data_IF_051641874710
#
_entry.id   IF_051641874710
#
_cell.length_a   1.000
_cell.length_b   1.000
_cell.length_c   1.000
_cell.angle_alpha   90.00
_cell.angle_beta   90.00
_cell.angle_gamma   90.00
#
_symmetry.space_group_name_H-M   'P 1'
#
loop_
_entity.id
_entity.type
_entity.pdbx_description
1 polymer ?
#
# COMPACT_ATOMS: atom_id res chain seq x y z
N UNK A 1 -18.94 -50.55 72.92
CA UNK A 1 -18.54 -49.00 72.47
C UNK A 1 -17.50 -49.58 71.40
N UNK A 2 -16.65 -50.55 71.53
CA UNK A 2 -15.65 -51.14 70.46
C UNK A 2 -16.53 -51.78 68.99
N UNK A 3 -17.65 -52.31 69.01
CA UNK A 3 -18.61 -52.85 68.47
C UNK A 3 -19.12 -51.74 67.44
N UNK A 4 -19.80 -50.77 68.07
CA UNK A 4 -20.77 -49.89 67.87
C UNK A 4 -19.61 -48.98 66.44
N UNK A 5 -18.45 -48.67 67.21
CA UNK A 5 -17.10 -47.88 66.54
C UNK A 5 -16.96 -48.82 64.97
N UNK A 6 -16.77 -49.70 65.27
CA UNK A 6 -16.75 -50.54 64.13
C UNK A 6 -17.52 -50.61 62.97
N UNK A 7 -19.09 -50.73 63.39
CA UNK A 7 -20.24 -50.09 62.72
C UNK A 7 -20.52 -48.89 61.74
N UNK A 8 -19.94 -47.92 62.41
CA UNK A 8 -20.27 -46.46 62.20
C UNK A 8 -18.65 -46.49 61.18
N UNK A 9 -17.72 -47.05 61.28
CA UNK A 9 -16.46 -46.86 60.00
C UNK A 9 -17.07 -47.57 59.19
N UNK A 10 -17.32 -48.96 59.26
CA UNK A 10 -17.87 -49.40 57.82
C UNK A 10 -19.05 -48.86 57.31
N UNK A 11 -19.71 -48.17 57.91
CA UNK A 11 -21.04 -47.21 56.55
C UNK A 11 -19.82 -46.29 56.63
N UNK A 12 -18.99 -45.41 57.45
CA UNK A 12 -18.66 -44.21 56.61
C UNK A 12 -17.91 -44.65 55.38
N UNK A 13 -17.12 -45.91 55.11
CA UNK A 13 -16.40 -46.40 54.17
C UNK A 13 -17.04 -46.64 53.05
N UNK A 14 -18.18 -47.33 53.26
CA UNK A 14 -19.65 -47.74 52.02
C UNK A 14 -19.88 -45.98 51.54
N UNK A 15 -20.21 -45.43 52.01
CA UNK A 15 -20.48 -44.08 51.97
C UNK A 15 -19.13 -43.60 50.49
N UNK A 16 -18.00 -43.36 51.21
CA UNK A 16 -17.15 -42.62 50.71
C UNK A 16 -16.85 -43.25 49.43
N UNK A 17 -17.05 -45.36 49.34
CA UNK A 17 -16.51 -45.87 47.96
C UNK A 17 -17.89 -45.53 46.86
N UNK A 18 -19.21 -45.42 47.31
CA UNK A 18 -20.44 -45.00 46.45
C UNK A 18 -20.09 -43.67 45.79
N UNK A 19 -19.62 -42.26 46.44
CA UNK A 19 -19.15 -41.43 46.45
C UNK A 19 -18.40 -41.38 45.26
N UNK A 20 -17.94 -42.18 45.10
CA UNK A 20 -16.27 -42.10 43.48
C UNK A 20 -16.66 -42.39 43.12
N UNK A 21 -17.52 -42.83 42.82
CA UNK A 21 -18.36 -43.26 41.17
C UNK A 21 -19.57 -42.66 40.37
N UNK A 22 -19.79 -41.62 40.92
CA UNK A 22 -20.55 -40.41 40.48
C UNK A 22 -18.91 -40.39 39.39
N UNK A 23 -19.63 -40.58 37.90
CA UNK A 23 -19.21 -39.99 36.95
C UNK A 23 -18.82 -38.36 37.07
N UNK A 24 -17.51 -37.28 37.50
CA UNK A 24 -17.82 -36.36 37.21
C UNK A 24 -18.09 -35.66 35.50
N UNK A 25 -19.26 -35.11 35.76
CA UNK A 25 -19.42 -34.89 34.67
C UNK A 25 -18.47 -34.35 33.49
N UNK A 26 -18.09 -34.83 32.10
CA UNK A 26 -17.23 -34.68 31.56
C UNK A 26 -17.09 -32.65 31.24
N UNK A 27 -16.24 -32.74 31.44
CA UNK A 27 -16.66 -31.26 31.17
C UNK A 27 -16.60 -30.90 29.44
N UNK A 28 -18.01 -31.09 29.61
CA UNK A 28 -18.35 -30.51 27.82
C UNK A 28 -18.83 -29.18 28.19
N UNK A 29 -17.80 -28.23 28.12
CA UNK A 29 -17.69 -27.04 27.59
C UNK A 29 -18.17 -26.40 26.55
N UNK A 30 -18.13 -27.22 25.55
CA UNK A 30 -18.80 -27.65 24.07
C UNK A 30 -20.43 -26.90 24.51
N UNK A 31 -21.05 -28.61 24.71
CA UNK A 31 -22.27 -28.39 25.03
C UNK A 31 -23.04 -27.69 26.04
N UNK A 32 -22.52 -27.30 26.83
CA UNK A 32 -23.06 -25.93 27.78
C UNK A 32 -22.59 -24.28 26.87
N UNK A 33 -22.25 -24.14 25.90
CA UNK A 33 -21.86 -23.06 25.19
C UNK A 33 -23.04 -22.89 24.29
N UNK A 34 -23.48 -24.64 24.11
CA UNK A 34 -24.31 -24.40 22.83
C UNK A 34 -26.22 -24.43 23.30
N UNK A 35 -25.87 -25.07 24.17
CA UNK A 35 -26.82 -24.37 25.56
C UNK A 35 -27.46 -22.71 25.89
N UNK A 36 -26.44 -22.41 26.40
CA UNK A 36 -26.33 -21.60 26.71
C UNK A 36 -26.89 -20.08 25.00
N UNK A 37 -26.35 -20.64 24.09
CA UNK A 37 -26.16 -20.05 22.92
C UNK A 37 -27.88 -20.21 22.58
N UNK A 38 -28.44 -21.37 22.90
CA UNK A 38 -29.92 -21.80 22.13
C UNK A 38 -30.86 -20.67 23.06
N UNK A 39 -30.52 -21.09 24.39
CA UNK A 39 -31.25 -20.24 25.66
C UNK A 39 -31.10 -18.28 25.10
N UNK A 40 -29.89 -18.18 24.42
CA UNK A 40 -29.58 -16.58 24.70
C UNK A 40 -30.51 -16.17 23.53
N UNK A 41 -30.74 -17.20 22.08
CA UNK A 41 -31.65 -16.66 21.22
C UNK A 41 -32.81 -16.99 21.33
N UNK A 42 -33.18 -17.67 22.52
CA UNK A 42 -34.68 -17.43 22.60
C UNK A 42 -35.08 -16.59 23.43
N UNK A 43 -34.45 -15.77 24.17
CA UNK A 43 -34.82 -14.54 24.64
C UNK A 43 -34.76 -12.98 23.97
N UNK A 44 -33.37 -12.85 23.34
CA UNK A 44 -33.01 -12.00 22.62
C UNK A 44 -32.92 -11.98 20.95
N UNK A 45 -33.13 -13.13 20.55
CA UNK A 45 -32.83 -13.46 18.73
C UNK A 45 -33.85 -12.82 17.98
N UNK A 46 -34.66 -11.74 18.99
CA UNK A 46 -35.40 -10.70 18.07
C UNK A 46 -36.38 -10.98 16.90
N UNK A 47 -36.78 -11.90 16.44
CA UNK A 47 -37.14 -12.77 15.44
C UNK A 47 -36.45 -13.58 14.51
N UNK A 48 -34.98 -13.59 14.44
CA UNK A 48 -33.93 -14.39 13.89
C UNK A 48 -34.67 -15.83 13.63
N UNK A 49 -34.74 -16.46 12.82
CA UNK A 49 -34.98 -17.85 12.12
C UNK A 49 -33.70 -18.52 12.74
N UNK A 50 -34.17 -19.67 13.16
CA UNK A 50 -33.31 -20.80 13.29
C UNK A 50 -33.01 -21.39 11.83
N UNK A 51 -31.90 -21.79 11.06
CA UNK A 51 -31.68 -22.35 9.91
C UNK A 51 -31.18 -23.99 10.22
N UNK A 52 -31.39 -24.86 9.00
CA UNK A 52 -30.68 -26.07 9.61
C UNK A 52 -29.62 -26.67 9.79
N UNK A 53 -28.89 -25.81 9.48
CA UNK A 53 -27.48 -25.18 9.69
C UNK A 53 -27.10 -25.31 10.96
N UNK A 54 -27.85 -24.69 11.46
CA UNK A 54 -27.60 -24.14 13.14
C UNK A 54 -27.50 -23.08 13.37
N UNK A 55 -27.32 -22.27 12.69
CA UNK A 55 -27.27 -20.81 12.57
C UNK A 55 -28.41 -20.05 12.81
N UNK A 56 -29.19 -19.34 13.27
CA UNK A 56 -30.07 -18.35 13.00
C UNK A 56 -30.09 -16.73 11.90
N UNK A 57 -30.98 -16.59 11.40
CA UNK A 57 -30.29 -15.23 10.17
C UNK A 57 -31.89 -14.86 10.86
N UNK A 58 -31.47 -13.00 10.53
CA UNK A 58 -32.45 -12.24 10.18
C UNK A 58 -32.41 -11.52 8.93
N UNK A 59 -33.37 -11.33 7.97
CA UNK A 59 -33.11 -9.88 7.64
C UNK A 59 -33.40 -9.00 7.84
N UNK A 60 -32.25 -7.70 7.34
CA UNK A 60 -32.61 -6.41 8.41
C UNK A 60 -33.45 -5.71 7.20
N UNK A 61 -32.41 -5.69 5.68
CA UNK A 61 -32.71 -5.36 4.48
C UNK A 61 -32.78 -5.70 3.57
N UNK A 62 -33.13 -5.09 2.48
CA UNK A 62 -32.77 -5.56 0.55
C UNK A 62 -32.85 -4.51 0.06
N UNK A 63 -31.73 -4.13 -0.87
CA UNK A 63 -31.67 -2.78 -2.16
C UNK A 63 -32.69 -3.19 -2.63
N UNK A 64 -33.50 -1.89 -3.35
CA UNK A 64 -34.27 -2.23 -4.18
C UNK A 64 -33.59 -2.97 -5.85
N UNK A 65 -34.23 -4.06 -6.62
CA UNK A 65 -34.41 -4.16 -7.93
C UNK A 65 -33.36 -5.06 -7.78
N UNK A 66 -33.42 -6.57 -6.59
CA UNK A 66 -32.30 -7.31 -6.52
C UNK A 66 -33.08 -8.68 -7.48
N UNK A 67 -32.65 -8.71 -8.12
CA UNK A 67 -32.46 -10.38 -9.20
C UNK A 67 -32.31 -11.66 -7.81
N UNK A 68 -33.61 -12.42 -8.02
CA UNK A 68 -33.29 -13.52 -6.76
C UNK A 68 -32.28 -14.73 -7.89
N UNK A 69 -30.37 -14.50 -7.30
CA UNK A 69 -29.42 -15.01 -7.31
C UNK A 69 -28.71 -15.39 -6.12
N UNK A 70 -28.69 -16.88 -5.87
CA UNK A 70 -28.17 -17.17 -4.39
C UNK A 70 -26.48 -16.94 -4.90
N UNK A 71 -25.24 -17.25 -3.94
CA UNK A 71 -23.94 -17.71 -4.40
C UNK A 71 -23.90 -19.09 -4.53
N UNK A 72 -23.15 -19.57 -6.07
CA UNK A 72 -23.06 -20.64 -6.18
C UNK A 72 -21.75 -21.12 -5.62
N UNK A 73 -21.45 -22.67 -5.21
CA UNK A 73 -20.10 -22.91 -5.53
C UNK A 73 -18.84 -22.66 -6.40
N UNK A 74 -17.82 -21.27 -6.06
CA UNK A 74 -17.00 -20.95 -6.71
C UNK A 74 -17.45 -19.86 -7.42
N UNK A 75 -18.20 -19.25 -6.99
CA UNK A 75 -18.71 -17.73 -7.39
C UNK A 75 -17.93 -16.92 -6.77
N UNK A 76 -17.61 -15.47 -6.98
CA UNK A 76 -16.52 -14.60 -6.21
C UNK A 76 -18.15 -13.66 -5.65
N UNK A 77 -17.39 -13.26 -4.69
CA UNK A 77 -19.12 -12.57 -3.93
C UNK A 77 -17.96 -11.19 -3.59
N UNK A 78 -18.70 -9.88 -3.12
CA UNK A 78 -17.99 -8.97 -2.06
C UNK A 78 -19.01 -8.84 -1.39
N UNK A 79 -18.81 -8.60 -0.41
CA UNK A 79 -19.14 -8.56 1.31
C UNK A 79 -19.36 -7.73 1.93
N UNK A 80 -19.84 -6.57 2.42
CA UNK A 80 -19.83 -5.88 3.25
C UNK A 80 -20.20 -6.64 5.45
N UNK A 81 -19.18 -6.35 5.95
CA UNK A 81 -19.60 -6.53 7.10
C UNK A 81 -19.02 -6.31 8.42
N UNK A 82 -19.78 -6.53 9.31
CA UNK A 82 -19.36 -5.68 10.84
C UNK A 82 -19.55 -7.32 12.05
N UNK A 83 -18.42 -8.30 12.06
CA UNK A 83 -18.63 -9.03 13.41
C UNK A 83 -18.14 -8.87 14.48
N UNK A 84 -19.22 -9.08 15.34
CA UNK A 84 -19.51 -8.78 17.12
C UNK A 84 -19.40 -10.03 17.84
N UNK A 85 -19.04 -9.81 19.05
CA UNK A 85 -18.77 -11.20 20.34
C UNK A 85 -20.46 -11.17 20.69
N UNK A 86 -21.18 -12.10 20.74
CA UNK A 86 -22.61 -12.40 21.25
C UNK A 86 -22.71 -11.46 22.37
N UNK A 87 -22.04 -12.31 23.33
CA UNK A 87 -22.45 -11.95 24.80
C UNK A 87 -21.82 -10.52 25.44
N UNK A 88 -20.82 -9.61 24.79
CA UNK A 88 -20.70 -8.57 25.09
C UNK A 88 -21.01 -7.47 23.87
N UNK A 89 -21.52 -7.35 22.74
CA UNK A 89 -21.36 -6.93 21.76
C UNK A 89 -20.28 -6.26 21.38
N UNK A 90 -18.80 -6.71 21.82
CA UNK A 90 -17.72 -6.53 21.17
C UNK A 90 -17.13 -6.25 19.58
N UNK A 91 -16.98 -5.26 19.02
CA UNK A 91 -16.44 -5.76 17.57
C UNK A 91 -15.21 -6.23 17.45
N UNK A 92 -14.84 -7.63 16.78
CA UNK A 92 -13.90 -7.81 16.22
C UNK A 92 -13.51 -7.38 15.18
N UNK A 93 -13.76 -7.53 13.86
CA UNK A 93 -13.71 -7.56 12.96
C UNK A 93 -15.11 -6.31 12.26
N UNK A 94 -13.97 -5.39 11.42
CA UNK A 94 -15.36 -4.70 11.04
C UNK A 94 -14.93 -4.06 9.33
N UNK A 95 -15.86 -4.57 8.16
CA UNK A 95 -15.03 -3.32 6.49
C UNK A 95 -15.52 -2.05 6.60
N UNK A 96 -16.37 -1.34 7.79
CA UNK A 96 -16.98 -0.35 7.34
C UNK A 96 -15.82 0.75 8.28
N UNK A 97 -15.43 1.97 7.39
CA UNK A 97 -14.36 2.60 8.29
C UNK A 97 -15.03 3.56 9.44
N UNK A 98 -16.43 4.31 9.65
CA UNK A 98 -17.07 5.06 10.16
C UNK A 98 -16.99 4.22 11.45
N UNK A 99 -17.75 2.63 11.11
CA UNK A 99 -17.82 2.09 13.03
C UNK A 99 -16.36 1.84 13.49
N UNK A 100 -14.84 1.32 12.90
CA UNK A 100 -13.38 1.35 13.14
C UNK A 100 -12.85 2.67 13.60
N UNK A 101 -13.91 3.92 13.32
CA UNK A 101 -13.52 5.48 13.63
C UNK A 101 -13.89 5.52 14.71
N UNK A 102 -15.47 4.91 15.45
CA UNK A 102 -16.19 5.08 16.45
C UNK A 102 -15.52 4.42 17.70
N UNK A 103 -15.03 2.83 17.62
CA UNK A 103 -14.09 1.96 17.99
C UNK A 103 -12.97 3.07 18.78
N UNK A 104 -12.19 3.56 17.47
CA UNK A 104 -11.20 3.97 17.98
C UNK A 104 -9.94 3.18 17.92
N UNK A 105 -10.21 2.23 16.71
CA UNK A 105 -9.34 0.96 15.94
C UNK A 105 -9.15 1.81 14.58
N UNK A 106 -9.85 2.45 13.68
CA UNK A 106 -9.67 2.97 12.39
C UNK A 106 -7.81 3.33 12.54
N UNK A 107 -7.43 2.49 10.80
CA UNK A 107 -5.78 2.69 10.73
C UNK A 107 -5.78 3.14 8.97
N UNK A 108 -4.83 3.89 8.80
CA UNK A 108 -4.86 4.68 7.81
C UNK A 108 -4.49 4.12 6.83
N UNK A 109 -3.63 2.51 6.86
CA UNK A 109 -3.28 1.43 5.52
C UNK A 109 -4.61 0.65 5.31
N UNK A 110 -5.30 0.83 6.44
CA UNK A 110 -6.75 -0.13 6.23
C UNK A 110 -7.26 0.36 5.12
N UNK A 111 -7.77 -0.17 3.82
CA UNK A 111 -8.61 0.36 2.99
C UNK A 111 -10.08 -0.38 3.12
N UNK A 112 -10.71 0.20 3.62
CA UNK A 112 -11.99 -0.15 4.60
C UNK A 112 -13.23 0.05 3.41
N UNK A 113 -12.98 -1.44 2.77
CA UNK A 113 -14.16 -1.76 1.22
C UNK A 113 -14.50 -3.13 1.59
N UNK A 114 -15.40 -3.50 0.79
CA UNK A 114 -16.36 -4.92 0.96
C UNK A 114 -15.39 -5.83 0.54
N UNK A 115 -15.07 -6.74 0.95
CA UNK A 115 -13.99 -7.81 1.50
C UNK A 115 -14.71 -8.47 0.05
N UNK A 116 -14.00 -9.54 -0.75
CA UNK A 116 -13.45 -10.17 -1.97
C UNK A 116 -13.62 -11.72 -1.80
N UNK A 117 -13.69 -12.39 -1.74
CA UNK A 117 -13.65 -13.68 -2.10
C UNK A 117 -14.22 -14.76 -2.56
N UNK A 118 -13.57 -16.11 -2.91
CA UNK A 118 -14.70 -16.73 -3.72
C UNK A 118 -15.56 -17.87 -2.82
N UNK A 119 -16.78 -17.50 -3.27
CA UNK A 119 -17.54 -18.72 -1.86
C UNK A 119 -17.80 -20.49 -2.71
N UNK A 120 -17.15 -20.68 -1.23
CA UNK A 120 -16.57 -22.11 -0.92
C UNK A 120 -17.18 -22.38 -0.14
N UNK A 121 -17.97 -23.65 0.50
CA UNK A 121 -18.28 -25.08 1.48
C UNK A 121 -16.80 -24.78 2.59
N UNK A 122 -15.76 -25.35 2.02
CA UNK A 122 -14.59 -25.28 2.93
C UNK A 122 -13.39 -24.03 2.78
N UNK A 123 -13.65 -22.49 2.32
CA UNK A 123 -13.16 -21.18 2.77
C UNK A 123 -12.44 -21.50 3.94
N UNK A 124 -11.53 -21.78 4.90
CA UNK A 124 -11.03 -21.54 6.07
C UNK A 124 -11.02 -20.19 6.26
N UNK A 125 -10.75 -18.94 5.41
CA UNK A 125 -10.81 -17.86 5.94
C UNK A 125 -11.62 -17.38 6.60
N UNK A 126 -12.93 -17.64 6.53
CA UNK A 126 -13.90 -16.56 7.23
C UNK A 126 -14.73 -17.98 7.81
N UNK A 127 -15.43 -17.75 9.15
CA UNK A 127 -16.55 -18.87 9.73
C UNK A 127 -17.56 -19.60 8.79
N UNK A 128 -17.63 -20.70 9.13
CA UNK A 128 -18.53 -21.61 7.83
C UNK A 128 -19.82 -21.42 8.30
N UNK A 129 -20.67 -20.81 9.27
CA UNK A 129 -21.74 -20.37 9.84
C UNK A 129 -21.82 -18.50 9.22
N UNK A 130 -20.95 -18.09 8.82
CA UNK A 130 -21.00 -17.07 7.80
C UNK A 130 -21.34 -17.34 6.19
N UNK A 131 -20.63 -18.08 5.83
CA UNK A 131 -20.87 -18.94 4.34
C UNK A 131 -22.05 -19.72 4.63
N UNK A 132 -22.66 -20.31 5.43
CA UNK A 132 -24.03 -21.02 5.29
C UNK A 132 -25.23 -19.47 5.31
N UNK A 133 -25.12 -18.38 6.04
CA UNK A 133 -25.78 -17.45 5.94
C UNK A 133 -25.62 -16.51 4.08
N UNK A 134 -24.53 -16.79 3.75
CA UNK A 134 -24.01 -16.05 2.96
C UNK A 134 -24.66 -16.37 1.40
N UNK A 135 -24.92 -18.78 1.60
CA UNK A 135 -25.47 -18.70 0.84
C UNK A 135 -26.83 -18.61 0.13
N UNK A 136 -27.66 -18.55 1.66
CA UNK A 136 -29.09 -18.18 1.29
C UNK A 136 -29.65 -16.74 1.07
N UNK A 137 -28.14 -15.55 1.09
CA UNK A 137 -28.73 -14.58 0.53
C UNK A 137 -28.73 -14.23 -0.65
N UNK A 138 -29.24 -13.11 -1.20
CA UNK A 138 -29.33 -12.37 -2.66
C UNK A 138 -28.41 -11.77 -2.66
N UNK A 139 -28.03 -11.20 -3.73
CA UNK A 139 -27.02 -9.82 -3.85
C UNK A 139 -27.97 -8.68 -3.33
N UNK A 140 -27.45 -7.91 -2.49
CA UNK A 140 -28.36 -6.75 -2.04
C UNK A 140 -28.70 -6.91 -0.58
N UNK A 141 -29.00 -8.19 -0.61
CA UNK A 141 -29.61 -8.37 1.20
C UNK A 141 -28.40 -8.10 1.87
N UNK A 142 -29.24 -7.58 3.06
CA UNK A 142 -28.68 -7.15 4.43
C UNK A 142 -28.55 -8.56 5.51
N UNK A 143 -28.04 -9.11 6.16
CA UNK A 143 -28.50 -10.17 6.83
C UNK A 143 -27.90 -10.25 8.00
N UNK A 144 -27.89 -10.21 9.35
CA UNK A 144 -28.04 -10.62 10.61
C UNK A 144 -27.67 -12.07 10.70
N UNK A 145 -26.71 -12.85 10.53
CA UNK A 145 -26.16 -13.87 11.34
C UNK A 145 -25.72 -14.22 12.73
N UNK A 146 -26.55 -15.05 13.68
CA UNK A 146 -26.16 -15.33 15.00
C UNK A 146 -25.74 -16.87 14.73
N UNK A 147 -24.37 -16.96 15.16
CA UNK A 147 -23.21 -18.06 14.82
C UNK A 147 -23.02 -18.96 15.90
N UNK A 148 -23.21 -20.10 16.48
CA UNK A 148 -22.72 -20.75 17.57
C UNK A 148 -21.04 -21.02 17.46
N UNK A 149 -20.45 -21.12 18.52
CA UNK A 149 -19.30 -21.36 18.73
C UNK A 149 -18.36 -22.04 17.73
N UNK A 150 -18.92 -23.09 17.70
CA UNK A 150 -18.92 -24.46 16.44
C UNK A 150 -18.22 -24.29 14.98
N UNK A 151 -19.69 -23.05 14.72
CA UNK A 151 -19.70 -22.44 13.31
C UNK A 151 -19.03 -21.45 13.00
N UNK A 152 -18.44 -20.71 14.14
CA UNK A 152 -17.24 -19.60 14.42
C UNK A 152 -15.88 -19.60 14.44
N UNK A 153 -15.25 -19.61 14.92
CA UNK A 153 -14.10 -19.88 15.22
C UNK A 153 -13.40 -21.49 16.54
N UNK A 154 -14.69 -21.81 16.79
CA UNK A 154 -14.35 -23.40 17.72
C UNK A 154 -13.69 -23.23 18.96
N UNK A 155 -13.43 -23.99 19.56
CA UNK A 155 -13.07 -23.95 20.67
C UNK A 155 -11.49 -23.35 21.07
N UNK A 156 -10.85 -23.20 19.92
CA UNK A 156 -9.63 -22.14 20.34
C UNK A 156 -9.60 -20.93 19.98
N UNK A 157 -11.23 -20.09 19.65
CA UNK A 157 -11.18 -18.84 19.18
C UNK A 157 -10.20 -18.68 18.06
N UNK A 158 -10.03 -17.31 17.98
CA UNK A 158 -9.29 -16.48 17.19
C UNK A 158 -8.25 -15.42 17.43
N UNK A 159 -7.06 -15.36 17.61
CA UNK A 159 -5.75 -14.22 17.61
C UNK A 159 -5.73 -14.13 16.16
N UNK A 160 -6.28 -13.35 15.20
CA UNK A 160 -6.14 -12.47 14.12
C UNK A 160 -4.33 -12.18 14.06
N UNK A 161 -3.25 -11.99 13.76
CA UNK A 161 -1.75 -11.81 13.92
C UNK A 161 -2.63 -10.73 13.64
N UNK A 162 -1.30 -9.51 14.25
CA UNK A 162 -1.25 -8.53 14.27
C UNK A 162 -1.22 -7.78 12.62
N UNK A 163 -2.13 -7.07 12.30
CA UNK A 163 -2.27 -6.79 10.60
C UNK A 163 -3.22 -7.46 10.08
N UNK A 164 -4.46 -8.46 10.54
CA UNK A 164 -5.25 -8.41 9.76
C UNK A 164 -6.56 -7.04 9.19
N UNK A 165 -6.11 -6.87 8.27
CA UNK A 165 -7.18 -5.97 8.06
C UNK A 165 -8.88 -5.90 8.35
N UNK A 166 -8.99 -4.49 9.30
CA UNK A 166 -10.19 -4.30 9.88
C UNK A 166 -10.35 -5.21 11.15
N UNK A 167 -9.81 -5.97 11.03
CA UNK A 167 -9.63 -6.16 12.86
C UNK A 167 -9.77 -5.48 13.72
N UNK A 168 -10.50 -5.44 14.98
CA UNK A 168 -10.58 -4.68 16.46
C UNK A 168 -10.26 -5.86 17.28
N UNK A 169 -10.16 -7.21 17.52
CA UNK A 169 -10.21 -7.56 18.57
C UNK A 169 -9.87 -8.96 18.19
N UNK A 170 -9.95 -10.28 19.11
CA UNK A 170 -9.23 -11.64 19.09
C UNK A 170 -10.51 -11.83 19.47
N UNK A 171 -10.87 -12.95 18.55
CA UNK A 171 -12.55 -13.51 19.41
C UNK A 171 -11.96 -14.79 21.02
N UNK A 172 -12.16 -14.89 21.80
CA UNK A 172 -12.45 -16.05 22.74
C UNK A 172 -12.66 -17.58 22.12
N UNK A 173 -12.09 -18.79 22.73
CA UNK A 173 -12.65 -20.14 22.30
C UNK A 173 -14.23 -20.15 22.58
N UNK A 174 -14.60 -20.98 22.49
CA UNK A 174 -16.09 -21.38 22.29
C UNK A 174 -16.80 -20.54 22.29
N UNK A 175 -16.94 -19.18 21.78
CA UNK A 175 -17.34 -18.21 21.77
C UNK A 175 -18.28 -17.83 20.20
N UNK A 176 -19.35 -17.85 20.81
CA UNK A 176 -20.56 -17.38 19.60
C UNK A 176 -20.63 -16.07 19.11
N UNK A 177 -20.96 -15.63 17.95
CA UNK A 177 -20.66 -14.41 17.22
C UNK A 177 -21.72 -13.92 16.73
N UNK A 178 -21.94 -12.77 16.53
CA UNK A 178 -22.97 -12.07 15.52
C UNK A 178 -22.08 -11.44 14.33
N UNK A 179 -22.71 -12.01 13.05
CA UNK A 179 -22.00 -11.48 11.89
C UNK A 179 -23.56 -10.33 11.01
N UNK A 180 -23.07 -8.80 10.86
CA UNK A 180 -24.06 -8.09 10.19
C UNK A 180 -23.03 -8.44 8.97
N UNK A 181 -23.77 -8.49 8.03
CA UNK A 181 -23.32 -8.68 6.32
C UNK A 181 -24.49 -7.87 5.31
N UNK A 182 -23.61 -7.57 4.31
CA UNK A 182 -24.56 -6.96 3.35
C UNK A 182 -23.49 -7.86 2.11
N UNK A 183 -24.71 -8.56 1.41
CA UNK A 183 -24.10 -8.99 0.12
C UNK A 183 -24.12 -8.55 -1.32
N UNK A 184 -23.11 -7.50 -1.98
CA UNK A 184 -23.37 -6.78 -3.07
C UNK A 184 -23.63 -7.42 -4.20
N UNK A 185 -22.41 -8.27 -4.19
CA UNK A 185 -22.26 -8.61 -5.67
C UNK A 185 -21.94 -9.54 -5.51
N UNK A 186 -22.69 -10.87 -6.78
CA UNK A 186 -22.04 -12.15 -6.86
C UNK A 186 -21.78 -12.15 -8.59
N UNK A 187 -20.57 -12.66 -8.73
CA UNK A 187 -19.36 -12.59 -9.80
C UNK A 187 -19.02 -13.99 -10.12
N UNK A 188 -19.95 -14.43 -11.47
CA UNK A 188 -19.51 -15.78 -11.72
C UNK A 188 -18.09 -15.75 -12.79
N UNK A 189 -17.27 -14.57 -13.09
CA UNK A 189 -16.29 -14.42 -13.99
C UNK A 189 -15.55 -12.81 -13.16
N UNK A 190 -13.97 -12.85 -12.78
CA UNK A 190 -14.22 -12.13 -12.12
C UNK A 190 -13.50 -11.52 -13.53
N UNK A 191 -12.78 -12.45 -14.04
CA UNK A 191 -11.58 -11.73 -14.98
C UNK A 191 -12.59 -10.65 -16.13
N UNK A 192 -13.62 -11.12 -16.67
CA UNK A 192 -14.72 -10.50 -17.19
C UNK A 192 -14.77 -9.50 -16.50
N UNK A 193 -15.38 -9.21 -15.36
CA UNK A 193 -15.78 -8.26 -14.78
C UNK A 193 -14.67 -7.39 -14.28
N UNK A 194 -13.55 -7.81 -13.96
CA UNK A 194 -12.54 -6.80 -14.15
C UNK A 194 -12.33 -6.13 -15.05
N UNK A 195 -12.16 -6.87 -16.47
CA UNK A 195 -11.80 -5.80 -17.47
C UNK A 195 -12.92 -4.95 -18.20
N UNK A 196 -14.26 -4.73 -17.59
CA UNK A 196 -14.98 -4.11 -17.91
C UNK A 196 -14.94 -3.21 -17.23
N UNK A 197 -14.37 -3.18 -15.56
CA UNK A 197 -14.60 -2.22 -14.59
C UNK A 197 -13.18 -1.31 -14.92
N UNK A 198 -12.51 -1.52 -15.57
CA UNK A 198 -11.22 -1.57 -16.35
C UNK A 198 -11.25 0.04 -17.58
N UNK A 199 -11.99 -0.59 -18.19
CA UNK A 199 -12.79 -0.47 -19.42
C UNK A 199 -13.54 0.97 -19.43
N UNK A 200 -14.14 1.01 -18.05
CA UNK A 200 -15.38 1.67 -18.32
C UNK A 200 -14.96 2.90 -17.34
N UNK A 201 -14.25 2.72 -16.42
CA UNK A 201 -13.29 3.52 -16.01
C UNK A 201 -12.22 4.50 -16.82
N UNK A 202 -11.23 3.81 -17.53
CA UNK A 202 -10.73 4.55 -18.34
C UNK A 202 -11.44 5.19 -18.98
N UNK A 203 -12.51 4.61 -19.89
CA UNK A 203 -13.50 5.87 -20.63
C UNK A 203 -14.14 6.89 -20.19
N UNK A 204 -14.83 6.69 -18.67
CA UNK A 204 -15.67 7.74 -18.12
C UNK A 204 -14.55 8.60 -17.93
N UNK A 205 -13.36 8.43 -17.04
CA UNK A 205 -12.96 9.06 -16.39
C UNK A 205 -11.32 9.83 -17.16
N UNK A 206 -11.05 9.07 -18.24
CA UNK A 206 -9.86 9.50 -19.20
C UNK A 206 -10.78 9.75 -20.20
N UNK A 207 -11.44 9.23 -21.05
CA UNK A 207 -11.82 9.05 -22.57
C UNK A 207 -11.03 8.25 -23.01
N UNK A 208 -10.65 7.05 -22.68
CA UNK A 208 -9.71 6.33 -23.05
C UNK A 208 -10.83 4.96 -23.70
N UNK A 209 -10.52 4.76 -24.87
CA UNK A 209 -11.01 3.80 -25.76
C UNK A 209 -9.73 2.31 -25.44
N UNK A 210 -10.69 0.97 -25.74
CA UNK A 210 -9.84 -0.49 -26.15
C UNK A 210 -8.38 0.15 -26.72
N UNK A 211 -8.89 1.12 -28.37
CA UNK A 211 -8.26 1.07 -28.84
C UNK A 211 -6.49 2.03 -28.57
N UNK A 212 -7.03 2.77 -27.23
CA UNK A 212 -6.14 3.53 -26.62
C UNK A 212 -5.13 2.92 -25.63
N UNK A 213 -4.95 1.77 -25.83
CA UNK A 213 -4.42 1.03 -24.80
C UNK A 213 -2.59 1.29 -24.64
N UNK A 214 -1.25 1.44 -23.83
CA UNK A 214 -0.28 1.30 -23.59
C UNK A 214 -0.04 -0.46 -24.28
N UNK A 215 -0.85 -1.47 -23.85
CA UNK A 215 -1.37 -2.98 -24.17
C UNK A 215 -2.31 -3.51 -23.56
N UNK A 216 -2.95 -4.58 -24.25
CA UNK A 216 -4.17 -4.92 -23.89
C UNK A 216 -4.36 -4.96 -22.36
N UNK A 217 -5.50 -4.46 -21.90
CA UNK A 217 -6.28 -3.35 -20.19
C UNK A 217 -5.13 -2.99 -19.57
N UNK A 218 -4.07 -2.41 -20.34
CA UNK A 218 -3.21 -1.48 -19.49
C UNK A 218 -3.42 0.11 -20.31
N UNK A 219 -4.45 1.22 -19.65
CA UNK A 219 -4.39 2.32 -19.99
C UNK A 219 -3.54 3.36 -19.67
N UNK A 220 -3.09 4.34 -20.34
CA UNK A 220 -2.31 5.43 -19.67
C UNK A 220 -2.75 6.99 -20.31
N UNK A 221 -3.19 7.68 -19.20
CA UNK A 221 -2.97 9.18 -19.45
C UNK A 221 -1.89 9.99 -19.30
N UNK A 222 -1.09 10.52 -19.76
CA UNK A 222 -0.16 11.85 -19.32
C UNK A 222 -1.16 13.01 -18.43
N UNK A 223 -0.34 13.63 -17.28
CA UNK A 223 -0.49 14.12 -17.13
C UNK A 223 0.12 15.57 -16.97
N UNK A 224 1.08 15.49 -16.84
CA UNK A 224 2.45 16.40 -17.36
C UNK A 224 3.61 15.61 -18.09
N UNK A 225 3.71 16.53 -19.55
CA UNK A 225 4.86 16.31 -20.70
C UNK A 225 6.38 16.23 -19.72
N UNK A 226 7.05 15.89 -20.17
CA UNK A 226 8.64 16.16 -19.62
C UNK A 226 8.95 17.10 -20.79
N UNK A 227 10.26 17.66 -20.37
CA UNK A 227 10.78 18.69 -21.43
C UNK A 227 11.47 17.72 -22.33
N UNK A 228 11.92 16.67 -22.10
CA UNK A 228 12.97 15.88 -23.14
C UNK A 228 11.98 14.92 -24.18
N UNK A 229 12.02 15.02 -25.45
CA UNK A 229 11.93 14.57 -27.04
C UNK A 229 11.97 12.94 -26.69
N UNK A 230 12.75 12.48 -25.99
CA UNK A 230 13.10 11.07 -25.82
C UNK A 230 12.39 10.44 -25.15
N UNK A 231 11.89 9.13 -25.74
CA UNK A 231 10.87 8.52 -25.38
C UNK A 231 11.84 6.78 -24.22
N UNK A 232 10.98 6.66 -23.24
CA UNK A 232 11.62 5.42 -22.53
C UNK A 232 11.42 4.39 -23.73
N UNK A 233 12.63 3.21 -24.05
CA UNK A 233 12.34 1.87 -24.79
C UNK A 233 11.90 0.83 -23.60
N UNK A 234 11.49 -0.09 -24.66
CA UNK A 234 11.76 -1.58 -23.74
C UNK A 234 13.20 -2.21 -23.08
N UNK A 235 13.53 -2.83 -22.82
CA UNK A 235 14.34 -3.14 -21.64
C UNK A 235 15.85 -2.63 -21.86
N UNK A 236 15.20 -1.03 -21.01
CA UNK A 236 16.26 0.21 -20.59
C UNK A 236 16.02 0.50 -18.72
N UNK A 237 16.73 0.68 -18.43
CA UNK A 237 16.70 0.87 -16.90
C UNK A 237 16.34 2.70 -16.73
N UNK A 238 15.27 2.70 -15.94
CA UNK A 238 14.95 3.99 -15.43
C UNK A 238 14.82 4.51 -14.54
N UNK A 239 14.88 5.28 -13.75
CA UNK A 239 14.06 6.29 -12.17
C UNK A 239 13.39 6.13 -12.72
N UNK A 240 12.34 6.30 -11.26
CA UNK A 240 11.21 6.84 -11.28
C UNK A 240 10.56 6.60 -9.31
N UNK A 241 9.62 8.12 -9.50
CA UNK A 241 8.92 8.42 -8.50
C UNK A 241 7.24 7.80 -8.86
N UNK A 242 6.58 7.64 -8.35
CA UNK A 242 5.10 7.02 -8.28
C UNK A 242 4.39 7.15 -6.70
N UNK A 243 3.09 6.97 -7.03
CA UNK A 243 1.94 7.00 -5.93
C UNK A 243 0.95 5.77 -6.68
N UNK A 244 1.27 5.20 -5.84
CA UNK A 244 0.12 3.75 -6.09
C UNK A 244 -0.93 3.62 -5.38
N UNK A 245 -2.32 3.15 -6.15
CA UNK A 245 -3.62 3.83 -5.80
C UNK A 245 -4.55 2.35 -6.01
N UNK A 246 -5.88 2.83 -5.28
CA UNK A 246 -7.34 1.81 -5.91
C UNK A 246 -7.78 2.95 -6.71
N UNK A 247 -8.81 2.51 -7.42
CA UNK A 247 -9.42 3.09 -8.65
C UNK A 247 -10.24 3.98 -7.79
N UNK A 248 -10.72 4.02 -7.08
CA UNK A 248 -11.28 5.04 -5.40
C UNK A 248 -10.77 6.03 -5.20
N UNK A 249 -9.29 5.66 -5.62
CA UNK A 249 -8.46 6.82 -4.82
C UNK A 249 -7.64 6.71 -3.60
N UNK A 250 -7.85 5.28 -3.01
CA UNK A 250 -7.16 4.91 -1.87
C UNK A 250 -5.50 5.02 -2.51
N UNK A 251 -4.57 5.70 -1.11
CA UNK A 251 -3.46 5.70 -1.60
C UNK A 251 -2.75 4.42 -0.71
N UNK A 252 -2.11 3.17 -0.93
CA UNK A 252 -1.67 2.08 -0.81
C UNK A 252 -0.11 1.81 -0.48
N UNK A 253 0.82 2.81 -1.91
CA UNK A 253 2.13 3.23 -1.50
C UNK A 253 2.59 4.02 -2.60
N UNK A 254 4.01 4.22 -1.98
CA UNK A 254 4.47 5.61 -2.73
C UNK A 254 5.90 5.35 -2.74
N UNK A 255 6.70 5.88 -3.35
CA UNK A 255 8.06 6.23 -2.66
C UNK A 255 8.32 7.51 -2.59
N UNK A 256 7.16 8.63 -2.40
CA UNK A 256 7.76 9.99 -1.87
C UNK A 256 7.02 10.44 -0.94
N UNK A 257 8.16 11.10 0.40
CA UNK A 257 7.85 11.11 1.30
C UNK A 257 6.49 12.11 1.96
N UNK A 258 6.48 12.68 0.98
CA UNK A 258 5.97 13.99 1.44
C UNK A 258 4.28 13.56 0.52
N UNK A 259 4.15 12.93 -0.11
CA UNK A 259 3.12 11.65 -0.11
C UNK A 259 2.77 10.54 1.09
N UNK A 260 3.87 9.92 1.27
CA UNK A 260 3.02 9.12 2.34
C UNK A 260 2.88 9.77 3.73
N UNK A 261 3.43 10.66 4.38
CA UNK A 261 3.19 11.82 5.10
C UNK A 261 1.68 12.50 4.81
N UNK A 262 1.53 12.61 3.93
CA UNK A 262 0.19 13.36 3.73
C UNK A 262 -0.93 12.06 3.64
N UNK A 263 -0.74 10.60 3.11
CA UNK A 263 -1.68 9.76 3.48
C UNK A 263 -1.50 8.95 4.55
N UNK A 264 -0.52 9.42 5.48
CA UNK A 264 -0.49 8.81 7.22
C UNK A 264 -0.35 7.24 6.66
N UNK A 265 0.79 6.68 5.73
CA UNK A 265 1.24 5.48 5.51
C UNK A 265 3.06 6.13 5.33
N UNK A 266 2.99 6.87 5.94
CA UNK A 266 5.14 7.17 6.26
C UNK A 266 5.22 5.66 7.10
N UNK A 267 6.26 5.17 6.69
CA UNK A 267 7.01 4.86 7.65
C UNK A 267 8.16 5.02 7.88
N UNK A 268 9.40 5.07 9.04
CA UNK A 268 10.98 5.54 9.13
C UNK A 268 11.78 4.28 8.61
N UNK A 269 11.02 3.10 8.75
CA UNK A 269 11.87 1.71 8.04
C UNK A 269 12.26 2.14 5.97
N UNK A 270 11.14 2.72 5.79
CA UNK A 270 10.69 2.61 4.26
C UNK A 270 11.93 3.94 3.60
N UNK A 271 12.49 3.50 2.66
CA UNK A 271 13.67 4.65 1.83
C UNK A 271 12.67 5.43 1.08
N UNK A 272 12.18 6.64 0.98
CA UNK A 272 11.59 7.49 0.06
C UNK A 272 12.92 8.04 -0.20
N UNK A 273 13.06 7.72 -1.65
CA UNK A 273 13.82 7.91 -3.02
C UNK A 273 13.06 7.37 -4.24
N UNK A 274 13.58 7.74 -5.65
CA UNK A 274 13.75 6.88 -6.69
C UNK A 274 13.80 5.77 -6.73
N UNK A 275 12.87 4.63 -7.14
CA UNK A 275 13.33 3.46 -7.36
C UNK A 275 13.24 3.55 -8.88
N UNK A 276 14.71 1.93 -9.21
CA UNK A 276 15.15 2.03 -10.72
C UNK A 276 14.43 0.68 -10.91
N UNK A 277 13.74 1.20 -12.31
CA UNK A 277 12.93 0.24 -13.03
C UNK A 277 13.94 -0.59 -14.12
N UNK A 278 13.80 -1.84 -14.76
CA UNK A 278 14.28 -2.57 -15.88
C UNK A 278 12.80 -2.73 -16.86
N UNK A 279 12.38 -1.82 -17.67
CA UNK A 279 11.12 -1.53 -18.15
C UNK A 279 10.97 -2.61 -19.14
N UNK A 280 9.77 -3.11 -19.32
CA UNK A 280 9.54 -4.18 -20.43
C UNK A 280 9.21 -5.57 -20.24
N UNK A 281 9.26 -5.69 -19.17
CA UNK A 281 8.13 -6.95 -18.58
C UNK A 281 9.23 -8.29 -18.58
N UNK A 282 10.63 -8.22 -18.25
CA UNK A 282 11.51 -9.16 -17.91
C UNK A 282 11.85 -9.16 -16.27
N UNK A 283 11.41 -7.82 -16.40
CA UNK A 283 11.53 -7.61 -14.01
C UNK A 283 10.71 -8.23 -13.49
N UNK A 284 11.09 -8.77 -12.47
CA UNK A 284 10.27 -9.67 -11.48
C UNK A 284 9.89 -9.00 -10.06
N UNK A 285 10.81 -7.72 -10.18
CA UNK A 285 10.93 -7.00 -8.71
C UNK A 285 9.17 -6.26 -8.53
N UNK A 286 8.31 -5.80 -10.14
CA UNK A 286 7.90 -5.07 -9.89
C UNK A 286 5.93 -5.30 -10.77
N UNK A 287 5.31 -5.35 -10.35
CA UNK A 287 3.72 -6.10 -10.90
C UNK A 287 4.77 -5.26 -12.42
N UNK A 288 4.17 -6.17 -13.58
CA UNK A 288 3.89 -6.06 -14.54
C UNK A 288 3.51 -4.93 -15.69
N UNK A 289 2.48 -4.39 -15.26
CA UNK A 289 1.29 -3.12 -15.50
C UNK A 289 2.03 -1.74 -15.08
N UNK A 290 2.66 -1.84 -13.88
CA UNK A 290 3.87 -0.64 -13.79
C UNK A 290 4.94 -0.31 -14.87
N UNK A 291 5.55 -1.52 -15.18
CA UNK A 291 6.93 -1.68 -15.66
C UNK A 291 6.21 -1.20 -17.24
N UNK A 292 5.14 -1.87 -17.43
CA UNK A 292 5.03 -1.89 -18.97
C UNK A 292 4.58 -0.65 -19.01
N UNK A 293 3.81 0.14 -18.43
CA UNK A 293 3.43 1.34 -18.09
C UNK A 293 4.38 2.71 -18.61
N UNK A 294 5.75 2.41 -18.05
CA UNK A 294 6.46 3.41 -18.55
C UNK A 294 7.02 3.50 -19.94
N UNK A 295 7.42 2.16 -20.72
CA UNK A 295 7.62 1.83 -22.09
C UNK A 295 6.60 2.72 -22.70
N UNK A 296 7.29 4.03 -23.73
CA UNK A 296 6.88 5.12 -24.56
C UNK A 296 6.60 6.41 -23.58
N UNK A 297 6.62 6.61 -22.50
CA UNK A 297 6.67 7.67 -21.36
C UNK A 297 8.39 8.28 -22.06
N UNK A 298 7.97 9.81 -22.15
CA UNK A 298 8.49 11.08 -22.11
C UNK A 298 9.58 11.19 -20.99
N UNK A 299 10.97 11.47 -20.64
CA UNK A 299 11.83 11.82 -19.86
C UNK A 299 11.10 12.80 -19.03
N UNK A 300 11.14 12.99 -18.10
CA UNK A 300 10.30 14.12 -17.34
C UNK A 300 9.03 14.17 -17.38
N UNK A 301 8.29 12.61 -17.96
CA UNK A 301 6.83 13.61 -18.14
C UNK A 301 6.18 12.27 -16.55
N UNK A 302 5.25 12.89 -16.36
CA UNK A 302 4.47 12.17 -15.30
C UNK A 302 2.98 11.57 -15.78
N UNK A 303 2.73 10.20 -15.51
CA UNK A 303 1.54 10.29 -16.32
C UNK A 303 0.36 8.79 -15.10
N UNK A 304 -0.52 8.94 -15.52
CA UNK A 304 -1.69 7.87 -14.74
C UNK A 304 -1.46 7.08 -15.55
N UNK A 305 -1.33 5.56 -14.95
CA UNK A 305 -1.86 4.35 -15.32
C UNK A 305 -3.13 3.17 -14.65
N UNK A 306 -3.69 3.10 -15.00
CA UNK A 306 -4.32 1.87 -14.96
C UNK A 306 -4.75 0.48 -15.50
N UNK A 307 -4.35 -0.37 -14.42
CA UNK A 307 -4.26 -1.73 -15.72
C UNK A 307 -5.18 -2.85 -14.64
N UNK A 308 -5.61 -4.30 -15.23
CA UNK A 308 -6.32 -5.05 -14.41
C UNK A 308 -5.11 -6.28 -13.75
N UNK A 309 -5.37 -6.82 -12.33
CA UNK A 309 -4.98 -7.57 -11.54
C UNK A 309 -4.33 -8.39 -12.44
N UNK A 310 -4.19 -9.26 -14.02
CA UNK A 310 -3.54 -9.86 -14.70
C UNK A 310 -2.05 -9.30 -14.79
N UNK A 311 -2.00 -8.22 -14.36
CA UNK A 311 -0.65 -7.33 -14.78
C UNK A 311 -0.49 -6.63 -13.34
N UNK A 312 -1.27 -7.00 -12.34
CA UNK A 312 -0.74 -7.18 -10.69
C UNK A 312 -0.60 -8.04 -10.15
N UNK A 313 -1.52 -8.34 -9.06
CA UNK A 313 -1.45 -9.46 -8.11
C UNK A 313 -2.59 -11.08 -8.56
N UNK A 314 -3.61 -10.75 -9.85
CA UNK A 314 -4.17 -11.64 -10.44
C UNK A 314 -5.15 -11.86 -9.21
N UNK A 315 -5.27 -13.35 -9.03
CA UNK A 315 -6.28 -13.92 -7.94
C UNK A 315 -5.58 -14.15 -6.70
N UNK A 316 -4.74 -13.79 -6.08
CA UNK A 316 -3.84 -13.59 -5.02
C UNK A 316 -3.91 -12.57 -3.82
N UNK A 317 -4.79 -13.23 -3.23
CA UNK A 317 -4.60 -11.64 -2.07
C UNK A 317 -2.88 -11.36 -1.38
N UNK A 318 -2.64 -10.00 -1.37
CA UNK A 318 -1.68 -9.60 -0.71
C UNK A 318 -1.96 -9.07 0.35
N UNK A 319 -1.48 -9.68 1.71
CA UNK A 319 -1.60 -9.49 3.25
C UNK A 319 -0.45 -9.17 4.01
N UNK A 320 0.35 -8.17 3.18
CA UNK A 320 1.22 -7.37 4.05
C UNK A 320 1.01 -7.18 5.44
N UNK A 321 1.61 -7.18 6.46
CA UNK A 321 1.83 -6.88 8.28
C UNK A 321 2.00 -5.25 7.95
N UNK A 322 0.61 -4.74 8.56
CA UNK A 322 1.10 -3.31 8.57
C UNK A 322 0.89 -2.41 7.16
N UNK A 323 0.40 -3.11 6.43
CA UNK A 323 0.51 -2.51 5.08
C UNK A 323 -1.33 -2.49 4.45
N UNK A 324 -1.36 -2.29 3.41
CA UNK A 324 -2.48 -1.81 3.09
C UNK A 324 -3.07 -3.23 2.02
N UNK A 325 -3.93 -4.24 2.32
CA UNK A 325 -4.24 -5.70 1.65
C UNK A 325 -4.79 -4.97 0.18
N UNK A 326 -4.50 -6.20 -0.85
CA UNK A 326 -4.96 -6.00 -2.06
C UNK A 326 -5.69 -7.52 -2.06
N UNK A 327 -7.22 -7.07 -2.29
CA UNK A 327 -7.84 -7.95 -2.68
C UNK A 327 -7.61 -8.89 -4.14
N UNK A 328 -7.63 -10.35 -4.10
CA UNK A 328 -7.65 -10.71 -5.19
C UNK A 328 -8.62 -9.83 -6.59
N UNK A 329 -8.10 -10.16 -7.80
CA UNK A 329 -8.71 -9.28 -9.00
C UNK A 329 -8.61 -7.50 -8.71
N UNK A 330 -8.02 -7.13 -8.09
CA UNK A 330 -8.06 -5.81 -8.29
C UNK A 330 -7.57 -5.65 -8.63
N UNK A 331 -7.79 -3.91 -9.66
CA UNK A 331 -6.74 -3.09 -10.40
C UNK A 331 -6.26 -2.17 -9.63
N UNK A 332 -4.68 -2.14 -10.35
CA UNK A 332 -4.05 -0.92 -9.45
C UNK A 332 -3.94 0.23 -10.66
N UNK A 333 -3.88 1.71 -9.68
CA UNK A 333 -3.68 2.40 -10.49
C UNK A 333 -2.31 2.86 -10.50
N UNK A 334 -1.66 3.77 -10.81
CA UNK A 334 -0.17 4.42 -10.42
C UNK A 334 -0.23 5.83 -11.11
N UNK A 335 0.38 7.05 -10.25
CA UNK A 335 0.85 8.02 -11.27
C UNK A 335 1.82 7.85 -10.73
N UNK A 336 2.95 8.08 -12.17
CA UNK A 336 4.23 7.64 -12.41
C UNK A 336 4.88 8.84 -12.91
N UNK A 337 5.78 9.42 -12.27
CA UNK A 337 6.68 10.59 -12.95
C UNK A 337 8.27 9.26 -12.87
N UNK A 338 8.88 9.81 -14.21
CA UNK A 338 9.90 9.50 -15.10
C UNK A 338 11.00 10.68 -15.13
N UNK A 339 11.83 9.97 -14.62
CA UNK A 339 13.25 10.35 -13.95
C UNK A 339 13.88 11.07 -15.03
N UNK A 340 14.22 12.18 -16.22
CA UNK A 340 15.28 12.29 -16.94
C UNK A 340 16.69 11.83 -16.21
N UNK A 341 17.62 11.54 -17.31
CA UNK A 341 18.99 10.98 -16.73
C UNK A 341 19.59 12.07 -16.47
N UNK A 342 19.63 13.04 -17.00
CA UNK A 342 20.33 14.58 -16.92
C UNK A 342 19.87 15.14 -15.42
N UNK A 343 18.90 14.70 -14.71
CA UNK A 343 17.47 15.69 -14.35
C UNK A 343 16.92 16.72 -15.09
N UNK A 344 16.27 17.68 -14.34
CA UNK A 344 15.31 18.24 -14.44
C UNK A 344 14.89 19.88 -14.02
N UNK A 345 16.59 19.91 -13.32
CA UNK A 345 16.07 21.43 -12.56
C UNK A 345 16.09 21.52 -11.68
N UNK A 346 15.30 20.62 -11.28
CA UNK A 346 14.30 20.98 -9.32
C UNK A 346 14.60 20.59 -8.66
N UNK A 347 14.33 20.80 -7.46
CA UNK A 347 15.15 20.43 -6.12
C UNK A 347 15.03 18.92 -5.75
N UNK A 348 14.05 17.81 -6.44
CA UNK A 348 13.96 17.13 -6.38
C UNK A 348 15.29 15.76 -7.63
N UNK A 349 14.99 16.72 -8.70
CA UNK A 349 15.57 16.11 -9.90
C UNK A 349 16.95 17.38 -10.43
N UNK A 350 17.85 17.67 -9.64
CA UNK A 350 18.89 18.16 -9.70
C UNK A 350 19.07 18.32 -11.31
N UNK A 351 20.12 18.98 -11.86
CA UNK A 351 20.54 18.84 -13.33
C UNK A 351 22.13 18.20 -12.63
N UNK A 352 22.09 17.13 -13.25
CA UNK A 352 24.05 16.51 -13.41
C UNK A 352 24.61 17.81 -14.12
N UNK A 353 26.01 17.33 -14.55
CA UNK A 353 26.89 18.40 -15.16
C UNK A 353 26.72 17.89 -16.68
N UNK A 354 26.61 16.85 -16.97
CA UNK A 354 26.33 16.61 -18.17
C UNK A 354 25.06 16.95 -18.34
N UNK A 355 23.92 16.96 -17.87
CA UNK A 355 22.32 17.71 -18.55
C UNK A 355 22.06 19.50 -18.30
N UNK A 356 23.42 19.94 -17.59
CA UNK A 356 23.80 21.76 -17.59
C UNK A 356 24.21 21.63 -18.80
N UNK A 357 25.63 20.88 -19.57
CA UNK A 357 25.95 21.30 -20.76
C UNK A 357 25.16 20.87 -21.89
N UNK A 358 24.59 19.91 -21.64
CA UNK A 358 22.88 19.81 -23.03
C UNK A 358 22.27 20.78 -23.15
N UNK A 359 21.85 21.88 -22.48
CA UNK A 359 21.15 23.30 -22.33
C UNK A 359 22.08 23.95 -23.74
N UNK A 360 20.87 23.95 -24.36
CA UNK A 360 20.90 24.72 -25.26
C UNK A 360 20.52 26.44 -25.42
N UNK A 361 19.71 26.42 -24.02
CA UNK A 361 19.06 28.09 -23.53
C UNK A 361 19.74 28.10 -22.20
N UNK A 362 19.40 29.61 -21.74
CA UNK A 362 19.51 29.51 -20.45
C UNK A 362 18.16 29.59 -19.50
N UNK A 363 18.43 28.91 -18.37
CA UNK A 363 17.22 28.85 -17.50
C UNK A 363 17.54 29.46 -15.94
N UNK A 364 16.49 29.74 -15.51
CA UNK A 364 16.40 30.50 -14.00
C UNK A 364 16.39 29.69 -13.06
N UNK A 365 16.33 29.51 -11.95
CA UNK A 365 15.85 29.30 -10.71
C UNK A 365 16.09 28.06 -10.49
N UNK A 366 17.20 27.24 -11.03
CA UNK A 366 17.14 25.88 -11.09
C UNK A 366 18.39 24.95 -10.39
N UNK A 367 18.12 23.79 -9.40
CA UNK A 367 19.30 22.82 -9.27
C UNK A 367 19.99 22.33 -9.71
N UNK A 368 21.29 22.49 -9.63
CA UNK A 368 22.70 21.81 -10.06
C UNK A 368 23.09 20.95 -9.20
N UNK A 369 23.70 19.59 -9.31
CA UNK A 369 24.32 18.32 -8.37
C UNK A 369 25.71 17.72 -9.33
N UNK A 370 26.99 18.11 -8.34
CA UNK A 370 28.10 17.42 -8.49
C UNK A 370 28.92 17.62 -7.68
N UNK A 371 29.66 16.65 -7.77
CA UNK A 371 31.40 16.43 -6.94
C UNK A 371 31.81 18.22 -6.66
N UNK A 372 32.53 18.48 -5.87
CA UNK A 372 33.10 20.22 -6.26
C UNK A 372 34.49 19.47 -6.24
N UNK A 373 35.53 19.76 -7.72
CA UNK A 373 36.43 19.49 -8.19
C UNK A 373 37.70 20.13 -7.92
N UNK A 374 37.37 21.40 -8.34
CA UNK A 374 38.42 22.60 -7.78
C UNK A 374 37.60 23.96 -8.25
N UNK A 375 38.49 25.06 -9.15
CA UNK A 375 37.88 26.01 -8.88
C UNK A 375 38.58 26.31 -10.28
N UNK A 376 38.33 27.68 -11.00
CA UNK A 376 38.87 28.41 -11.96
C UNK A 376 39.49 29.31 -11.57
N UNK A 377 40.91 29.71 -11.69
CA UNK A 377 41.85 30.68 -11.85
C UNK A 377 42.80 30.71 -12.90
N UNK A 378 41.80 31.81 -13.53
CA UNK A 378 41.32 32.75 -14.95
C UNK A 378 40.37 33.13 -15.24
N UNK A 379 40.44 33.54 -16.91
CA UNK A 379 39.41 34.12 -17.31
C UNK A 379 38.64 33.24 -17.65
N UNK A 380 38.76 32.21 -18.21
CA UNK A 380 38.62 30.86 -18.66
C UNK A 380 38.41 29.38 -17.96
N UNK A 381 37.58 28.58 -18.17
CA UNK A 381 36.90 27.01 -17.49
C UNK A 381 38.23 26.59 -18.37
N UNK A 382 38.32 26.45 -19.44
CA UNK A 382 39.37 25.61 -20.56
C UNK A 382 41.05 26.08 -20.26
N UNK A 383 40.83 27.64 -19.71
CA UNK A 383 42.82 27.97 -19.73
C UNK A 383 43.09 28.37 -18.06
N UNK A 384 42.52 27.75 -17.20
CA UNK A 384 42.05 28.61 -15.59
C UNK A 384 41.23 27.40 -14.92
N UNK A 385 40.96 26.14 -15.36
CA UNK A 385 40.55 25.45 -14.69
C UNK A 385 41.86 24.48 -13.80
N UNK A 386 41.17 24.84 -12.09
CA UNK A 386 42.72 24.22 -11.59
C UNK A 386 41.67 22.65 -10.23
N UNK A 387 42.30 21.68 -11.28
CA UNK A 387 41.24 20.15 -10.19
C UNK A 387 42.02 19.62 -8.96
N UNK A 388 41.97 20.45 -8.44
CA UNK A 388 42.67 20.47 -6.78
C UNK A 388 42.04 21.17 -5.32
N UNK A 389 41.94 20.66 -4.59
CA UNK A 389 41.92 21.28 -3.11
C UNK A 389 42.62 22.87 -3.20
N UNK A 390 43.53 22.50 -3.65
CA UNK A 390 45.04 23.98 -3.17
C UNK A 390 44.74 25.16 -4.12
N UNK A 391 43.19 25.61 -4.45
CA UNK A 391 42.98 26.63 -5.06
C UNK A 391 43.35 28.36 -4.36
N UNK A 392 43.36 29.29 -4.91
CA UNK A 392 43.38 30.63 -4.57
C UNK A 392 42.37 31.68 -4.66
N UNK A 393 41.25 30.97 -5.50
CA UNK A 393 40.41 31.61 -5.84
C UNK A 393 39.12 31.44 -4.76
N UNK A 394 38.79 32.31 -4.31
CA UNK A 394 36.94 32.30 -3.60
C UNK A 394 35.93 32.32 -4.31
N UNK A 395 35.40 32.66 -6.08
CA UNK A 395 34.69 33.54 -6.62
C UNK A 395 34.26 32.54 -7.10
N UNK A 396 34.25 31.05 -6.80
CA UNK A 396 33.84 29.99 -7.93
C UNK A 396 34.17 29.19 -7.39
N UNK A 397 33.83 27.70 -8.47
CA UNK A 397 34.28 26.25 -8.10
C UNK A 397 33.68 25.53 -9.35
N UNK A 398 34.11 24.62 -9.06
CA UNK A 398 34.33 23.56 -10.18
C UNK A 398 33.45 22.53 -9.78
N UNK A 399 32.10 22.07 -10.18
CA UNK A 399 31.39 20.39 -10.18
C UNK A 399 31.46 19.66 -10.93
N UNK A 400 31.45 18.67 -11.21
CA UNK A 400 31.62 17.43 -12.06
C UNK A 400 30.72 16.03 -11.61
N UNK A 401 30.42 15.51 -12.43
CA UNK A 401 30.03 14.28 -12.39
C UNK A 401 30.80 12.90 -11.79
N UNK A 402 32.05 13.28 -12.07
CA UNK A 402 32.99 12.50 -11.55
C UNK A 402 33.63 12.95 -10.43
N UNK A 403 34.56 12.21 -9.65
CA UNK A 403 35.43 13.09 -7.89
C UNK A 403 37.15 13.49 -8.81
N UNK A 404 37.06 12.74 -10.32
CA UNK A 404 38.84 12.94 -10.49
C UNK A 404 38.43 13.42 -12.16
N UNK A 405 37.76 14.56 -12.47
CA UNK A 405 37.87 15.15 -13.81
C UNK A 405 39.47 15.65 -14.12
N UNK A 406 39.67 15.63 -15.85
CA UNK A 406 40.58 15.69 -16.12
C UNK A 406 40.49 16.87 -17.32
N UNK A 407 39.53 17.43 -18.01
CA UNK A 407 38.99 18.27 -18.52
C UNK A 407 37.79 19.26 -18.95
N UNK A 408 38.04 20.17 -19.13
CA UNK A 408 37.01 21.41 -19.12
C UNK A 408 35.58 21.01 -19.72
N UNK A 409 35.96 19.73 -20.27
CA UNK A 409 34.23 18.96 -20.74
C UNK A 409 32.94 19.03 -20.00
N UNK A 410 34.07 17.94 -19.04
CA UNK A 410 33.07 17.58 -17.92
C UNK A 410 33.22 18.22 -16.55
N UNK A 411 33.18 19.95 -16.61
CA UNK A 411 33.16 20.19 -15.35
C UNK A 411 32.08 21.42 -15.83
N UNK A 412 31.85 22.50 -14.75
CA UNK A 412 30.86 23.44 -14.61
C UNK A 412 31.25 24.39 -13.52
N UNK A 413 31.51 25.45 -13.87
CA UNK A 413 32.04 26.53 -13.12
C UNK A 413 30.65 27.28 -12.18
N UNK A 414 30.85 27.41 -11.19
CA UNK A 414 29.65 27.64 -10.54
C UNK A 414 30.09 28.95 -9.75
N UNK A 415 29.42 30.35 -9.72
CA UNK A 415 29.35 31.59 -8.96
C UNK A 415 29.14 31.44 -7.46
N UNK A 416 30.04 31.70 -6.84
CA UNK A 416 30.00 32.14 -5.13
C UNK A 416 29.83 33.34 -4.64
N UNK A 417 28.60 33.94 -4.73
CA UNK A 417 28.17 35.42 -4.38
C UNK A 417 28.95 36.07 -2.96
N UNK A 418 29.10 36.66 -2.78
CA UNK A 418 29.61 37.26 -1.24
C UNK A 418 28.53 36.90 -0.37
N UNK A 419 28.77 36.91 0.40
CA UNK A 419 28.09 36.34 2.10
C UNK A 419 28.50 34.61 2.27
N UNK A 420 27.29 34.36 2.90
CA UNK A 420 27.25 33.16 3.40
C UNK A 420 27.51 32.11 2.49
N UNK A 421 27.23 32.03 1.04
CA UNK A 421 27.11 31.16 0.08
C UNK A 421 28.77 31.19 -0.50
N UNK A 422 29.28 32.11 -0.27
CA UNK A 422 31.40 32.09 -0.65
C UNK A 422 31.93 31.53 0.49
N UNK A 423 31.17 31.98 1.47
CA UNK A 423 31.96 31.84 3.36
C UNK A 423 31.91 30.03 3.35
N UNK A 424 31.00 29.75 3.00
CA UNK A 424 30.95 27.84 3.04
C UNK A 424 31.23 27.44 2.14
N UNK A 425 31.14 27.54 1.02
CA UNK A 425 31.45 26.83 -0.68
C UNK A 425 32.98 26.67 -1.21
N UNK A 426 33.76 28.12 -1.41
CA UNK A 426 34.75 28.36 -1.69
C UNK A 426 35.78 27.76 -1.03
N UNK A 427 36.56 26.73 -1.66
CA UNK A 427 37.59 25.70 -1.43
C UNK A 427 38.50 26.41 -0.67
N UNK A 428 39.31 27.46 -0.29
CA UNK A 428 40.20 28.68 -0.20
C UNK A 428 40.62 27.78 1.52
N UNK A 429 39.16 28.40 1.95
CA UNK A 429 38.44 28.19 3.33
C UNK A 429 37.79 26.78 3.86
N UNK A 430 37.62 26.00 2.91
CA UNK A 430 36.65 24.70 2.63
C UNK A 430 37.35 23.46 2.05
N UNK A 431 38.47 23.13 1.88
CA UNK A 431 39.62 22.14 1.74
C UNK A 431 38.41 21.01 1.69
N UNK A 432 37.30 20.18 3.16
CA UNK A 432 37.04 19.60 3.39
C UNK A 432 35.65 19.27 2.42
N UNK A 433 35.01 20.38 1.22
CA UNK A 433 34.10 19.72 0.46
C UNK A 433 34.62 19.32 -0.70
N UNK A 434 36.17 19.30 -0.99
CA UNK A 434 36.13 18.73 -1.84
C UNK A 434 36.59 17.50 -2.23
N UNK A 435 36.15 16.88 -3.58
CA UNK A 435 35.03 15.43 -3.88
C UNK A 435 34.07 15.17 -3.17
N UNK A 436 33.37 16.01 -2.20
CA UNK A 436 32.49 16.04 -1.76
C UNK A 436 31.05 16.67 -2.67
N UNK A 437 29.84 15.60 -2.59
CA UNK A 437 29.07 16.14 -3.57
C UNK A 437 27.86 16.99 -2.80
N UNK A 438 27.52 18.30 -3.91
CA UNK A 438 26.82 19.18 -3.28
C UNK A 438 25.55 19.20 -4.43
N UNK A 439 24.44 20.19 -4.03
CA UNK A 439 23.66 20.62 -4.62
C UNK A 439 23.36 22.21 -4.59
N UNK A 440 23.30 22.63 -5.74
CA UNK A 440 23.37 24.30 -5.90
C UNK A 440 22.18 24.58 -6.83
N UNK A 441 21.35 26.03 -6.29
CA UNK A 441 20.34 26.49 -6.78
C UNK A 441 21.09 27.82 -7.46
N UNK A 442 20.46 28.12 -8.85
CA UNK A 442 21.15 29.32 -9.38
C UNK A 442 20.18 29.21 -10.58
N UNK A 443 21.06 30.35 -11.26
CA UNK A 443 20.25 30.58 -13.00
C UNK A 443 21.55 29.84 -13.83
N UNK A 444 21.35 29.19 -14.81
CA UNK A 444 22.50 28.61 -16.02
C UNK A 444 22.16 30.54 -16.64
N UNK A 445 23.67 30.30 -16.96
CA UNK A 445 23.95 31.75 -17.76
C UNK A 445 25.47 31.23 -18.57
N UNK A 446 25.82 32.09 -19.55
CA UNK A 446 27.55 31.84 -19.86
C UNK A 446 28.24 32.31 -18.68
N UNK A 447 28.91 31.65 -18.28
CA UNK A 447 30.10 31.78 -16.65
C UNK A 447 31.09 31.43 -17.39
N UNK A 448 32.07 32.12 -17.25
CA UNK A 448 34.14 31.78 -17.59
C UNK A 448 34.09 31.11 -18.64
N UNK A 449 33.21 31.57 -20.12
CA UNK A 449 33.18 31.16 -21.33
C UNK A 449 32.77 29.72 -21.40
N UNK A 450 31.94 29.11 -20.60
CA UNK A 450 31.42 27.92 -21.45
C UNK A 450 29.24 28.31 -20.23
N UNK A 451 28.37 27.62 -20.48
CA UNK A 451 27.46 27.06 -19.85
C UNK A 451 28.06 27.30 -18.24
N UNK A 452 27.71 27.96 -17.30
CA UNK A 452 27.62 27.88 -16.04
C UNK A 452 26.56 27.78 -15.49
N UNK A 453 26.79 28.04 -13.57
CA UNK A 453 25.82 28.31 -12.85
C UNK A 453 25.68 29.93 -11.88
N UNK A 454 25.40 31.03 -12.17
CA UNK A 454 25.56 31.98 -11.25
C UNK A 454 24.29 32.01 -10.75
N UNK A 455 24.25 33.95 -9.78
CA UNK A 455 23.52 33.75 -8.86
C UNK A 455 22.70 32.96 -8.22
N UNK A 456 24.09 32.23 -7.59
CA UNK A 456 23.90 31.07 -6.52
C UNK A 456 23.39 31.60 -5.25
N UNK A 457 21.74 31.28 -4.82
CA UNK A 457 21.04 31.24 -3.90
C UNK A 457 20.85 30.20 -2.69
N UNK A 458 21.21 28.56 -2.86
CA UNK A 458 20.87 27.80 -1.91
C UNK A 458 21.66 26.85 -2.15
N UNK A 459 22.46 26.11 -1.10
CA UNK A 459 23.01 24.77 -1.11
C UNK A 459 22.53 23.91 -0.16
N UNK A 460 22.82 22.49 -0.74
CA UNK A 460 22.72 21.58 -0.01
C UNK A 460 24.27 20.58 0.44
N UNK A 461 24.83 20.39 1.27
CA UNK A 461 25.74 19.19 1.17
C UNK A 461 25.25 17.84 1.61
N UNK A 462 25.60 17.26 0.66
CA UNK A 462 25.39 15.72 0.70
C UNK A 462 25.90 14.88 0.91
#
# INVERSE_FOLDING_TARGET
MIKVIRAILSVFIVAVSVASCAKQPSDDLGGRQQLAFEEWMKYYGDGAVKQSTGIYTKKLDSLPGNVIRHPQEGNWIRVNYTGRILNTGNIFVTRDSATAQLQGTFQYYTHYVPEYFQFKSDNGSVPSGMLYALGEMNAGDVVRAYIPYGLAYGTSGTSFGSGYEGQVASVPGSTPIIMDMELLEIVADPVIAENELVQDFAYNEWGKTIEDTVRANIYRRTLSLGKDTATVKADTTVSVYYVGRFMDGFVFDTNIEDTARKYNIYSSSNRYDSITVNTGGTDTTYVKGFDHAIVGMKFGETAQTVFTSAYGYGSTLQSPENETWINPYTPLMFTIMVIPPNGDGTAYHPYSIKGVKALTKDEDDVWITGYVVGAVDGASVETGAVYSDTVKVKTNILLSDIRTPDDASRVVAVELPEGTIRDKLNLVDNEAIYRKKIVVRGNIRQYLGQTGLVDVTQYVKK
#
